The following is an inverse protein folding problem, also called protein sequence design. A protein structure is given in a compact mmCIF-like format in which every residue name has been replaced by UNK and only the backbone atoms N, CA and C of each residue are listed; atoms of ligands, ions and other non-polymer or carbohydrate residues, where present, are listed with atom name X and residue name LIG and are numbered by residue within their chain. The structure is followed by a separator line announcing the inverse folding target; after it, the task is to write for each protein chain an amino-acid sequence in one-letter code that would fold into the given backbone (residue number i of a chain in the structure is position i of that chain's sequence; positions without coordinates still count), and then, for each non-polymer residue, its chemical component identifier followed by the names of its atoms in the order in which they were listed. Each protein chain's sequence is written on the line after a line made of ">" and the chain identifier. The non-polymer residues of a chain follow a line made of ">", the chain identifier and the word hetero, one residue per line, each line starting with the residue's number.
data_IF_004853354387
#
_entry.id   IF_004853354387
#
_cell.length_a   1.000
_cell.length_b   1.000
_cell.length_c   1.000
_cell.angle_alpha   90.00
_cell.angle_beta   90.00
_cell.angle_gamma   90.00
#
_symmetry.space_group_name_H-M   'P 1'
#
loop_
_entity.id
_entity.type
_entity.pdbx_description
1 polymer ?
#
# COMPACT_ATOMS: atom_id res chain seq x y z
N UNK A 1 25.58 -5.53 -10.25
CA UNK A 1 24.43 -4.97 -9.37
C UNK A 1 23.16 -5.20 -10.00
N UNK A 2 22.19 -5.91 -9.46
CA UNK A 2 21.48 -6.67 -10.10
C UNK A 2 20.62 -5.01 -11.62
N UNK A 3 20.38 -4.77 -12.00
CA UNK A 3 19.47 -3.75 -12.82
C UNK A 3 17.81 -3.75 -13.20
N UNK A 4 17.84 -4.95 -12.45
CA UNK A 4 16.58 -5.54 -12.99
C UNK A 4 15.39 -4.52 -12.75
N UNK A 5 14.33 -4.20 -13.15
CA UNK A 5 13.47 -3.57 -12.44
C UNK A 5 12.13 -3.88 -12.39
N UNK A 6 12.68 -4.96 -11.38
CA UNK A 6 11.71 -6.17 -11.09
C UNK A 6 12.29 -6.86 -9.78
N UNK A 7 11.27 -7.42 -8.88
CA UNK A 7 11.53 -8.04 -7.44
C UNK A 7 10.46 -7.85 -6.44
N UNK A 8 10.64 -8.09 -5.29
CA UNK A 8 9.89 -8.33 -4.09
C UNK A 8 10.53 -7.16 -3.31
N UNK A 9 8.84 -6.09 -2.69
CA UNK A 9 9.65 -4.88 -1.83
C UNK A 9 8.65 -5.47 -0.88
N UNK A 10 8.80 -4.29 0.02
CA UNK A 10 7.75 -3.98 1.28
C UNK A 10 7.76 -2.57 1.35
N UNK A 11 6.29 -1.98 2.00
CA UNK A 11 6.31 -1.10 2.53
C UNK A 11 5.60 -1.21 3.73
N UNK A 12 6.41 -0.32 4.73
CA UNK A 12 6.26 -0.28 6.19
C UNK A 12 4.97 0.75 6.47
N UNK A 13 4.44 1.19 7.02
CA UNK A 13 3.35 1.72 7.30
C UNK A 13 2.34 1.84 8.80
N UNK A 14 1.86 2.64 9.35
CA UNK A 14 1.73 2.89 10.69
C UNK A 14 -0.02 3.43 10.37
N UNK A 15 -0.69 2.79 10.88
CA UNK A 15 -2.05 2.91 11.64
C UNK A 15 -1.74 3.65 12.61
N UNK A 16 -2.05 4.69 12.77
CA UNK A 16 -2.43 5.74 13.71
C UNK A 16 -3.44 5.78 15.06
N UNK A 17 -4.32 5.35 14.69
CA UNK A 17 -5.63 4.90 15.07
C UNK A 17 -6.30 3.74 14.89
N UNK A 18 -7.08 2.88 15.42
CA UNK A 18 -8.28 2.29 14.85
C UNK A 18 -8.83 2.95 13.71
N UNK A 19 -9.30 2.18 12.41
CA UNK A 19 -10.00 3.01 11.67
C UNK A 19 -10.33 1.94 10.78
N UNK A 20 -11.83 1.94 10.36
CA UNK A 20 -12.22 1.30 9.20
C UNK A 20 -12.08 1.66 7.97
N UNK A 21 -12.35 1.00 7.28
CA UNK A 21 -11.71 1.01 5.57
C UNK A 21 -12.06 0.46 4.93
N UNK A 22 -12.95 0.66 3.65
CA UNK A 22 -13.46 0.13 2.71
C UNK A 22 -12.49 -0.33 1.18
N UNK A 23 -12.19 -2.00 0.85
CA UNK A 23 -11.77 -1.97 0.26
C UNK A 23 -11.84 -2.47 -1.00
N UNK A 24 -12.21 -1.49 -1.95
CA UNK A 24 -12.83 -1.91 -2.98
C UNK A 24 -13.98 -2.45 -3.19
N UNK A 25 -14.06 -4.30 -3.48
CA UNK A 25 -15.03 -4.84 -3.59
C UNK A 25 -15.49 -6.10 -2.80
N UNK A 26 -14.37 -6.01 -1.78
CA UNK A 26 -13.81 -7.00 -0.47
C UNK A 26 -15.04 -6.36 0.71
N UNK A 27 -15.50 -5.40 0.65
CA UNK A 27 -16.05 -5.03 1.71
C UNK A 27 -15.43 -3.60 2.78
N UNK A 28 -15.44 -3.46 4.23
CA UNK A 28 -15.17 -2.37 5.04
C UNK A 28 -14.23 -3.34 6.08
N UNK A 29 -13.21 -3.19 6.34
CA UNK A 29 -12.25 -3.85 7.33
C UNK A 29 -12.02 -3.14 8.00
N UNK A 30 -11.78 -3.69 9.48
CA UNK A 30 -11.19 -2.81 10.55
C UNK A 30 -9.62 -3.19 10.41
N UNK A 31 -8.97 -1.66 10.82
CA UNK A 31 -7.61 -1.96 10.56
C UNK A 31 -7.08 -1.38 12.47
N UNK A 32 -6.96 -2.55 13.60
CA UNK A 32 -6.29 -1.42 14.94
C UNK A 32 -5.45 -0.68 14.46
N UNK A 33 -4.93 0.20 14.89
CA UNK A 33 -3.77 0.85 15.56
C UNK A 33 -2.92 -0.22 15.77
N UNK A 34 -0.99 0.21 14.98
CA UNK A 34 -0.16 -0.12 14.74
C UNK A 34 0.84 -0.28 14.06
N UNK A 35 2.07 -1.56 13.69
CA UNK A 35 2.89 -1.03 12.63
C UNK A 35 2.64 -2.41 11.73
N UNK A 36 2.45 -1.94 10.07
CA UNK A 36 2.41 -3.03 9.32
C UNK A 36 3.02 -3.38 7.94
N UNK A 37 3.18 -4.41 7.57
CA UNK A 37 3.73 -4.42 6.63
C UNK A 37 3.42 -5.16 5.20
N UNK A 38 3.16 -4.42 3.90
CA UNK A 38 2.38 -4.86 3.15
C UNK A 38 3.85 -5.51 1.66
N UNK A 39 4.08 -6.89 1.77
CA UNK A 39 4.62 -7.09 0.81
C UNK A 39 3.97 -7.54 -0.54
N UNK A 40 4.83 -6.97 -1.33
CA UNK A 40 4.21 -7.04 -3.14
C UNK A 40 5.40 -7.49 -4.43
N UNK A 41 5.00 -7.54 -5.00
CA UNK A 41 6.04 -8.04 -6.58
C UNK A 41 6.29 -7.54 -7.46
N UNK A 42 6.97 -7.35 -8.40
CA UNK A 42 6.67 -6.59 -9.64
C UNK A 42 7.63 -7.48 -10.62
N UNK A 43 6.99 -8.24 -11.40
CA UNK A 43 7.65 -8.81 -12.96
C UNK A 43 8.50 -8.07 -13.21
N UNK A 44 7.74 -6.63 -13.75
CA UNK A 44 8.64 -5.77 -14.67
C UNK A 44 7.96 -4.36 -13.88
N UNK A 45 9.16 -3.06 -13.89
CA UNK A 45 8.37 -2.03 -13.68
C UNK A 45 8.28 -1.31 -12.41
N UNK A 46 8.85 -2.39 -11.40
CA UNK A 46 9.17 -2.44 -9.90
C UNK A 46 9.29 -0.74 -9.40
N UNK A 47 10.08 0.03 -9.70
CA UNK A 47 10.37 1.64 -9.57
C UNK A 47 8.91 1.72 -9.31
N UNK A 48 8.40 2.00 -10.45
CA UNK A 48 6.92 2.41 -11.48
C UNK A 48 5.81 2.41 -9.92
N UNK A 49 6.08 1.11 -9.54
CA UNK A 49 5.12 0.39 -8.96
C UNK A 49 5.28 0.77 -7.27
N UNK A 50 6.33 1.15 -7.07
CA UNK A 50 7.12 1.80 -6.11
C UNK A 50 6.82 3.54 -5.89
N UNK A 51 6.95 4.07 -6.95
CA UNK A 51 6.83 5.57 -7.15
C UNK A 51 4.88 5.54 -7.12
N UNK A 52 4.49 4.48 -7.83
CA UNK A 52 2.51 4.57 -7.57
C UNK A 52 2.68 4.72 -6.09
N UNK A 53 2.97 3.82 -5.31
CA UNK A 53 2.58 3.96 -3.49
C UNK A 53 2.93 5.08 -3.24
N UNK A 54 3.38 5.72 -3.24
CA UNK A 54 4.02 7.17 -2.74
C UNK A 54 3.32 8.55 -3.03
N UNK A 55 2.05 8.56 -4.42
CA UNK A 55 1.29 9.12 -5.15
C UNK A 55 0.25 9.26 -3.93
N UNK A 56 -0.50 10.57 -3.66
CA UNK A 56 -1.66 10.31 -2.74
C UNK A 56 -3.01 10.28 -3.70
N UNK A 57 -2.87 11.51 -5.00
CA UNK A 57 -4.24 11.56 -5.90
C UNK A 57 -3.76 10.22 -6.81
N UNK A 58 -4.27 9.21 -6.64
CA UNK A 58 -4.82 7.87 -7.82
C UNK A 58 -6.04 7.32 -7.31
N UNK A 59 -6.03 6.86 -8.79
CA UNK A 59 -7.43 5.88 -8.72
C UNK A 59 -7.14 4.55 -7.79
N UNK A 60 -7.92 4.23 -6.86
CA UNK A 60 -7.34 2.99 -6.17
C UNK A 60 -7.32 1.74 -6.94
N UNK A 61 -6.88 0.83 -7.06
CA UNK A 61 -6.60 -0.29 -7.56
C UNK A 61 -6.31 -1.55 -6.77
N UNK A 62 -5.28 -1.55 -6.14
CA UNK A 62 -4.95 -2.48 -5.15
C UNK A 62 -5.17 -2.53 -3.83
N UNK A 63 -5.52 -3.44 -2.94
CA UNK A 63 -5.96 -3.24 -1.63
C UNK A 63 -5.02 -2.44 -1.14
N UNK A 64 -3.82 -1.83 -0.85
CA UNK A 64 -2.88 -1.22 -0.47
C UNK A 64 -3.21 0.32 -0.71
N UNK A 65 -4.18 0.59 -1.84
CA UNK A 65 -3.90 1.61 -2.18
C UNK A 65 -5.15 2.13 -1.70
N UNK A 66 -6.13 1.47 -1.36
CA UNK A 66 -6.91 2.22 -0.39
C UNK A 66 -6.65 2.34 1.40
N UNK A 67 -5.68 1.54 1.74
CA UNK A 67 -4.99 1.66 2.96
C UNK A 67 -4.42 3.15 2.60
N UNK A 68 -3.53 3.42 1.78
CA UNK A 68 -2.37 4.19 2.00
C UNK A 68 -3.09 5.86 1.51
N UNK A 69 -4.25 5.29 0.70
CA UNK A 69 -5.75 6.75 0.37
C UNK A 69 -6.22 7.60 2.06
N UNK A 70 -5.98 6.48 3.05
CA UNK A 70 -6.91 6.86 4.21
C UNK A 70 -5.83 7.53 5.16
N UNK A 71 -6.38 8.87 5.50
CA UNK A 71 -5.68 9.58 6.40
C UNK A 71 -5.35 9.12 8.19
N UNK A 72 -6.16 7.82 8.21
CA UNK A 72 -5.03 6.98 9.36
C UNK A 72 -3.99 6.16 9.64
N UNK A 73 -3.36 6.03 7.98
CA UNK A 73 -2.77 5.38 7.50
C UNK A 73 -1.50 6.23 7.17
N UNK A 74 -0.02 6.14 7.34
CA UNK A 74 1.59 6.37 7.01
C UNK A 74 2.40 5.81 6.46
N UNK A 75 3.16 5.84 5.75
CA UNK A 75 3.99 5.47 5.17
C UNK A 75 5.51 6.17 5.72
#
# INVERSE_FOLDING_TARGET
>A
MDNTNSGVYQIRLTVDKKCRIPIGKLDEFTFPEGQYVYTGRAGKSLTQRISRHKRSDKKCFWHIDYLLSNKCVRI
#
